data_IF_177321190976
#
_entry.id   IF_177321190976
#
_cell.length_a   1.000
_cell.length_b   1.000
_cell.length_c   1.000
_cell.angle_alpha   90.00
_cell.angle_beta   90.00
_cell.angle_gamma   90.00
#
_symmetry.space_group_name_H-M   'P 1'
#
loop_
_entity.id
_entity.type
_entity.pdbx_description
1 polymer ?
#
# COMPACT_ATOMS: atom_id res chain seq x y z
N UNK A 1 -5.79 -23.98 7.43
CA UNK A 1 -6.48 -24.13 9.02
C UNK A 1 -7.92 -23.01 9.06
N UNK A 2 -8.82 -23.21 8.57
CA UNK A 2 -10.03 -22.03 8.41
C UNK A 2 -10.27 -21.46 9.65
N UNK A 3 -10.71 -20.26 10.16
CA UNK A 3 -11.18 -19.71 11.24
C UNK A 3 -12.65 -20.15 11.37
N UNK A 4 -13.06 -20.90 12.22
CA UNK A 4 -14.34 -22.02 12.55
C UNK A 4 -14.80 -20.61 13.51
N UNK A 5 -14.40 -19.54 14.13
CA UNK A 5 -15.39 -18.57 14.59
C UNK A 5 -16.11 -17.76 14.20
N UNK A 6 -17.43 -17.47 14.36
CA UNK A 6 -18.37 -16.60 13.71
C UNK A 6 -18.16 -15.53 13.27
N UNK A 7 -18.01 -14.39 12.15
CA UNK A 7 -18.24 -13.27 12.06
C UNK A 7 -18.63 -12.75 13.51
N UNK A 8 -17.75 -11.61 14.46
CA UNK A 8 -19.11 -11.02 15.22
C UNK A 8 -19.83 -10.15 14.20
N UNK A 9 -21.16 -10.32 15.42
CA UNK A 9 -22.05 -9.55 14.83
C UNK A 9 -22.43 -8.33 15.91
N UNK A 10 -22.61 -7.39 14.66
CA UNK A 10 -23.02 -5.76 15.35
C UNK A 10 -21.80 -4.60 15.24
N UNK A 11 -20.41 -4.97 15.70
CA UNK A 11 -19.58 -3.79 15.03
C UNK A 11 -19.05 -4.39 13.65
N UNK A 12 -19.22 -2.97 13.05
CA UNK A 12 -18.74 -3.20 11.83
C UNK A 12 -17.08 -2.99 11.39
N UNK A 13 -16.63 -2.44 12.50
CA UNK A 13 -14.93 -2.55 12.72
C UNK A 13 -14.40 -3.78 13.00
N UNK A 14 -15.25 -4.72 14.14
CA UNK A 14 -14.79 -5.76 14.59
C UNK A 14 -15.10 -7.14 12.94
N UNK A 15 -16.15 -6.55 12.40
CA UNK A 15 -16.61 -7.29 11.31
C UNK A 15 -15.24 -7.32 10.33
N UNK A 16 -14.49 -5.99 9.83
CA UNK A 16 -13.47 -5.34 9.40
C UNK A 16 -12.36 -6.07 9.47
N UNK A 17 -12.13 -6.18 10.62
CA UNK A 17 -10.79 -6.95 11.28
C UNK A 17 -10.79 -8.27 11.46
N UNK A 18 -12.16 -9.07 11.57
CA UNK A 18 -12.34 -10.54 11.17
C UNK A 18 -12.19 -10.75 9.73
N UNK A 19 -12.91 -10.10 9.12
CA UNK A 19 -12.50 -10.65 7.53
C UNK A 19 -10.97 -9.54 7.11
N UNK A 20 -10.14 -8.58 7.46
CA UNK A 20 -9.08 -8.81 7.07
C UNK A 20 -8.03 -9.76 7.80
N UNK A 21 -8.48 -10.20 8.96
CA UNK A 21 -7.59 -11.45 9.41
C UNK A 21 -8.11 -12.92 8.80
N UNK A 22 -9.15 -13.35 8.44
CA UNK A 22 -9.41 -14.43 7.47
C UNK A 22 -8.52 -14.36 5.81
N UNK A 23 -8.72 -13.22 5.56
CA UNK A 23 -8.09 -12.30 4.45
C UNK A 23 -5.78 -13.00 4.01
N UNK A 24 -5.52 -12.57 5.33
CA UNK A 24 -4.25 -12.37 5.87
C UNK A 24 -3.60 -13.66 6.03
N UNK A 25 -4.86 -14.81 6.44
CA UNK A 25 -4.09 -16.18 6.31
C UNK A 25 -3.67 -16.94 4.52
N UNK A 26 -4.42 -16.39 3.85
CA UNK A 26 -4.02 -16.80 2.60
C UNK A 26 -3.04 -15.76 1.83
N UNK A 27 -3.06 -14.10 2.23
CA UNK A 27 -1.98 -13.68 1.82
C UNK A 27 -0.72 -13.75 2.19
N UNK A 28 -0.29 -14.63 3.67
CA UNK A 28 0.95 -14.84 4.66
C UNK A 28 1.46 -16.17 3.69
N UNK A 29 0.61 -17.47 3.21
CA UNK A 29 1.19 -17.81 2.12
C UNK A 29 2.21 -17.91 1.30
N UNK A 30 2.00 -16.33 0.62
CA UNK A 30 2.54 -15.87 -0.89
C UNK A 30 2.74 -16.63 -1.89
N UNK A 31 1.68 -17.62 -1.93
CA UNK A 31 1.55 -18.50 -3.12
C UNK A 31 0.95 -17.65 -4.72
N UNK A 32 0.03 -16.50 -4.25
CA UNK A 32 -1.02 -15.75 -5.49
C UNK A 32 -0.24 -14.51 -4.72
N UNK A 33 0.07 -13.56 -5.50
CA UNK A 33 0.12 -11.95 -5.64
C UNK A 33 -0.79 -11.39 -4.29
N UNK A 34 -0.88 -10.57 -3.75
CA UNK A 34 -1.34 -10.19 -2.24
C UNK A 34 -2.95 -9.20 -3.09
N UNK A 35 -2.37 -8.36 -4.09
CA UNK A 35 -3.16 -7.60 -4.90
C UNK A 35 -4.79 -8.23 -5.29
N UNK A 36 -4.62 -9.52 -6.25
CA UNK A 36 -5.33 -10.20 -6.72
C UNK A 36 -5.95 -11.03 -5.73
N UNK A 37 -5.55 -11.87 -4.23
CA UNK A 37 -6.25 -12.24 -3.30
C UNK A 37 -7.16 -10.89 -2.94
N UNK A 38 -7.02 -10.05 -2.48
CA UNK A 38 -7.52 -9.13 -1.95
C UNK A 38 -8.45 -8.77 -2.74
N UNK A 39 -8.48 -8.20 -4.62
CA UNK A 39 -9.57 -7.82 -5.10
C UNK A 39 -10.53 -9.44 -5.37
N UNK A 40 -10.16 -10.44 -4.76
CA UNK A 40 -11.05 -11.32 -4.88
C UNK A 40 -11.99 -11.84 -4.15
N UNK A 41 -11.08 -11.57 -2.58
CA UNK A 41 -12.02 -11.66 -1.40
C UNK A 41 -13.09 -10.49 -1.45
N UNK A 42 -12.84 -9.00 -1.86
CA UNK A 42 -13.74 -8.06 -1.78
C UNK A 42 -14.90 -8.23 -2.73
N UNK A 43 -14.80 -8.96 -4.23
CA UNK A 43 -15.90 -9.51 -4.74
C UNK A 43 -16.63 -10.55 -4.51
N UNK A 44 -16.12 -11.47 -3.52
CA UNK A 44 -16.75 -12.38 -2.90
C UNK A 44 -17.58 -12.05 -1.82
N UNK A 45 -16.64 -10.90 -0.54
CA UNK A 45 -17.53 -10.50 0.28
C UNK A 45 -18.63 -8.77 -0.48
N UNK A 46 -19.53 -9.16 -0.87
CA UNK A 46 -20.25 -8.41 -1.29
C UNK A 46 -21.24 -7.23 0.15
N UNK A 47 -21.16 -7.60 0.87
CA UNK A 47 -21.73 -7.34 2.29
C UNK A 47 -21.23 -6.05 2.57
N UNK A 48 -19.31 -6.16 2.53
CA UNK A 48 -18.57 -5.35 2.98
C UNK A 48 -18.86 -4.00 1.70
N UNK A 49 -19.32 -3.02 2.74
CA UNK A 49 -19.68 -1.08 2.28
C UNK A 49 -17.88 -0.74 1.65
N UNK A 50 -17.89 0.80 1.00
CA UNK A 50 -17.08 1.09 0.64
C UNK A 50 -15.77 1.11 1.66
N UNK A 51 -16.58 1.94 2.84
CA UNK A 51 -15.40 1.90 3.78
C UNK A 51 -15.22 0.62 4.34
N UNK A 52 -15.36 -0.25 4.29
CA UNK A 52 -15.38 -1.99 5.54
C UNK A 52 -14.09 -2.01 4.04
N UNK A 53 -14.47 -1.95 2.78
CA UNK A 53 -13.08 -2.44 1.91
C UNK A 53 -12.28 -2.04 2.04
N UNK A 54 -12.09 -0.44 1.81
CA UNK A 54 -11.03 0.28 2.07
C UNK A 54 -9.84 -0.44 3.85
N UNK A 55 -10.72 -0.30 4.58
CA UNK A 55 -10.22 -0.86 6.00
C UNK A 55 -9.36 -2.37 6.03
N UNK A 56 -10.49 -3.33 5.35
CA UNK A 56 -9.74 -4.41 5.31
C UNK A 56 -8.68 -4.41 4.10
N UNK A 57 -8.62 -4.37 2.98
CA UNK A 57 -7.40 -3.88 2.47
C UNK A 57 -6.28 -3.61 2.95
N UNK A 58 -6.68 -2.37 3.70
CA UNK A 58 -5.23 -1.05 4.10
C UNK A 58 -4.74 -1.60 5.39
N UNK A 59 -5.41 -2.48 5.94
CA UNK A 59 -4.89 -3.07 7.22
C UNK A 59 -4.00 -4.58 6.62
N UNK A 60 -4.64 -4.89 5.77
CA UNK A 60 -3.88 -6.58 4.79
C UNK A 60 -2.15 -5.55 4.51
N UNK A 61 -2.44 -4.58 3.83
CA UNK A 61 -1.57 -4.13 3.34
C UNK A 61 -0.33 -3.42 4.17
N UNK A 62 -1.33 -2.71 4.79
CA UNK A 62 -0.01 -1.93 6.14
C UNK A 62 0.64 -3.26 6.82
N UNK A 63 0.14 -4.58 6.78
CA UNK A 63 0.83 -5.44 7.50
C UNK A 63 1.77 -6.07 6.94
N UNK A 64 1.74 -6.32 5.23
CA UNK A 64 2.42 -6.49 4.98
C UNK A 64 3.74 -5.28 3.94
N UNK A 65 3.39 -4.34 4.33
CA UNK A 65 4.24 -3.40 4.81
C UNK A 65 5.38 -3.46 5.79
N UNK A 66 4.64 -3.20 6.83
CA UNK A 66 5.94 -3.51 8.30
C UNK A 66 5.56 -4.96 8.57
N UNK A 67 5.33 -6.02 7.83
CA UNK A 67 5.71 -7.53 8.29
C UNK A 67 6.84 -8.10 9.21
N UNK A 68 7.92 -7.23 9.17
CA UNK A 68 8.97 -7.99 10.20
C UNK A 68 8.56 -7.19 11.40
N UNK A 69 8.65 -5.98 11.11
CA UNK A 69 8.34 -5.12 12.51
C UNK A 69 7.34 -5.46 13.29
N UNK A 70 5.65 -6.06 12.68
CA UNK A 70 5.11 -6.41 13.03
C UNK A 70 5.22 -7.86 13.96
N UNK A 71 5.79 -8.70 13.20
CA UNK A 71 6.04 -9.94 13.64
C UNK A 71 6.89 -10.25 14.34
N UNK A 72 7.90 -9.04 14.70
CA UNK A 72 9.29 -8.98 15.90
C UNK A 72 7.70 -8.23 17.47
N UNK A 73 7.11 -7.16 17.05
CA UNK A 73 6.32 -6.66 17.95
C UNK A 73 5.04 -7.80 18.42
N UNK A 74 4.21 -8.70 18.23
CA UNK A 74 3.71 -9.61 17.79
C UNK A 74 4.25 -10.73 18.52
N UNK A 75 5.35 -11.00 18.85
CA UNK A 75 5.93 -12.08 19.38
C UNK A 75 5.39 -12.03 20.97
N UNK A 76 4.65 -10.51 21.98
CA UNK A 76 4.44 -10.68 23.05
C UNK A 76 2.99 -10.47 22.51
N UNK A 77 2.21 -10.59 23.63
CA UNK A 77 0.65 -10.54 23.28
C UNK A 77 -0.48 -12.12 23.39
N UNK A 78 -1.48 -12.57 23.38
CA UNK A 78 -2.18 -13.61 23.16
C UNK A 78 -3.18 -13.58 22.10
N UNK A 79 -3.54 -14.63 21.71
CA UNK A 79 -4.64 -15.19 20.78
C UNK A 79 -3.35 -15.39 19.22
N UNK A 80 -3.69 -15.76 18.19
CA UNK A 80 -2.79 -15.90 16.89
C UNK A 80 -2.55 -15.10 16.75
N UNK A 81 -0.88 -15.03 15.88
CA UNK A 81 -0.08 -14.59 15.37
C UNK A 81 -0.73 -13.49 14.15
N UNK A 82 -1.62 -13.91 13.87
CA UNK A 82 -2.39 -13.32 12.60
C UNK A 82 -3.25 -12.31 13.11
N UNK A 83 -4.06 -12.52 14.38
CA UNK A 83 -5.12 -11.93 14.87
C UNK A 83 -3.83 -10.50 15.24
N UNK A 84 -2.82 -10.80 16.32
CA UNK A 84 -2.13 -9.47 16.14
C UNK A 84 -1.50 -8.56 15.46
N UNK A 85 -1.13 -9.59 14.47
CA UNK A 85 -0.75 -8.61 12.99
C UNK A 85 -2.01 -7.60 12.42
N UNK A 86 -3.68 -7.99 12.32
CA UNK A 86 -4.45 -7.43 11.95
C UNK A 86 -4.47 -6.31 13.09
N UNK A 87 -4.29 -6.25 14.19
CA UNK A 87 -4.50 -5.34 15.11
C UNK A 87 -3.35 -4.13 14.80
N UNK A 88 -1.97 -4.52 14.85
CA UNK A 88 -1.25 -3.52 14.14
C UNK A 88 -1.42 -3.32 13.11
N UNK A 89 -1.74 -3.66 12.27
CA UNK A 89 -2.16 -2.87 11.12
C UNK A 89 -3.27 -2.42 10.68
N UNK A 90 -4.47 -2.58 11.38
CA UNK A 90 -5.12 -1.81 11.47
C UNK A 90 -5.46 0.39 12.29
N UNK A 91 -4.29 -0.16 13.14
CA UNK A 91 -3.45 1.34 13.58
C UNK A 91 -3.58 1.89 12.61
N UNK A 92 -3.22 1.62 11.83
CA UNK A 92 -2.26 2.72 10.38
C UNK A 92 -3.71 3.20 9.48
N UNK A 93 -5.14 2.71 9.34
CA UNK A 93 -6.11 3.45 8.87
C UNK A 93 -7.48 3.17 9.72
N UNK A 94 -7.04 3.33 11.22
CA UNK A 94 -8.50 3.45 11.64
C UNK A 94 -7.94 4.50 13.07
N UNK A 95 -9.04 4.62 14.17
CA UNK A 95 -8.54 5.38 14.92
C UNK A 95 -8.60 4.49 16.41
N UNK A 96 -7.76 5.25 16.95
CA UNK A 96 -7.65 4.34 18.52
C UNK A 96 -8.87 4.18 19.16
N UNK A 97 -9.85 5.30 19.30
CA UNK A 97 -11.32 5.00 20.11
C UNK A 97 -12.14 4.16 19.24
N UNK A 98 -12.34 4.29 18.17
CA UNK A 98 -12.41 2.90 17.03
C UNK A 98 -12.41 1.65 17.46
N UNK A 99 -11.22 1.70 17.07
CA UNK A 99 -10.10 0.24 17.49
C UNK A 99 -10.85 -0.62 18.85
N UNK A 100 -10.73 0.24 19.62
CA UNK A 100 -10.77 0.31 21.55
C UNK A 100 -12.26 -0.29 21.59
N UNK A 101 -13.33 0.11 20.84
CA UNK A 101 -14.58 -0.43 20.71
C UNK A 101 -14.71 -1.59 19.93
N UNK A 102 -13.65 -2.05 19.01
CA UNK A 102 -14.13 -3.18 18.60
C UNK A 102 -13.54 -4.12 19.14
N UNK A 103 -12.66 -4.32 19.46
CA UNK A 103 -11.65 -5.28 19.98
C UNK A 103 -11.86 -5.98 21.56
N UNK A 104 -11.77 -6.56 22.43
CA UNK A 104 -11.55 -7.00 23.69
C UNK A 104 -10.67 -6.35 24.58
N UNK A 105 -10.70 -6.18 25.92
CA UNK A 105 -9.67 -5.30 26.69
C UNK A 105 -8.64 -5.72 26.83
N UNK A 106 -8.62 -6.87 26.39
CA UNK A 106 -7.26 -7.50 26.99
C UNK A 106 -6.30 -7.60 25.48
N UNK A 107 -6.62 -6.97 24.00
CA UNK A 107 -6.03 -7.03 22.76
C UNK A 107 -5.74 -5.24 23.34
N UNK A 108 -7.01 -4.75 23.62
CA UNK A 108 -6.55 -3.23 23.67
C UNK A 108 -5.33 -2.71 24.21
N UNK A 109 -5.58 -3.51 25.40
CA UNK A 109 -4.02 -2.91 26.75
C UNK A 109 -2.69 -3.61 26.06
N UNK A 110 -3.00 -5.22 25.42
CA UNK A 110 -1.54 -5.15 24.72
C UNK A 110 -1.61 -4.59 23.29
N UNK A 111 -2.11 -4.07 22.66
CA UNK A 111 -1.71 -2.97 21.43
C UNK A 111 -1.44 -1.81 22.02
N UNK A 112 -1.90 -0.90 22.45
CA UNK A 112 -1.81 0.63 23.68
C UNK A 112 0.02 0.14 24.17
N UNK A 113 0.19 -1.09 24.88
CA UNK A 113 1.56 -1.32 25.07
C UNK A 113 2.74 -1.06 24.14
N UNK A 114 2.26 -1.83 23.29
CA UNK A 114 2.93 -2.09 22.02
C UNK A 114 3.42 -1.43 21.20
N UNK A 115 2.71 0.18 21.13
CA UNK A 115 2.25 0.94 20.57
C UNK A 115 3.62 1.99 21.05
N UNK A 116 4.31 1.71 22.39
CA UNK A 116 4.63 2.76 22.84
C UNK A 116 6.00 2.42 22.68
N UNK A 117 6.18 1.33 22.13
CA UNK A 117 7.57 0.72 21.52
C UNK A 117 8.01 2.32 20.43
N UNK A 118 9.49 2.38 20.85
CA UNK A 118 10.38 3.03 19.49
C UNK A 118 10.54 1.87 18.84
N UNK A 119 10.51 1.78 17.61
CA UNK A 119 10.60 1.27 16.70
C UNK A 119 12.20 1.26 16.04
N UNK A 120 12.38 2.60 16.09
CA UNK A 120 14.10 2.90 16.22
C UNK A 120 15.54 2.66 17.12
N UNK A 121 14.69 1.42 18.05
CA UNK A 121 15.56 0.69 18.96
C UNK A 121 15.21 -0.62 18.50
N UNK A 122 14.80 -0.50 17.76
CA UNK A 122 14.52 -2.39 16.93
C UNK A 122 16.28 -2.61 15.70
N UNK A 123 16.14 -4.12 16.01
CA UNK A 123 17.80 -3.84 14.88
C UNK A 123 17.39 -3.55 13.05
N UNK A 124 18.55 -3.37 13.17
CA UNK A 124 18.23 -2.48 11.91
C UNK A 124 17.52 -3.52 10.52
N UNK A 125 17.67 -4.73 10.68
CA UNK A 125 17.72 -5.35 9.85
C UNK A 125 16.34 -5.79 9.89
N UNK A 126 15.53 -5.04 11.04
CA UNK A 126 13.64 -5.51 11.24
C UNK A 126 13.52 -4.28 11.04
N UNK A 127 13.72 -3.64 11.00
CA UNK A 127 13.36 -2.05 10.93
C UNK A 127 13.18 -1.45 9.14
N UNK A 128 14.34 -2.38 8.31
CA UNK A 128 14.03 -2.19 7.25
C UNK A 128 13.19 -3.44 6.46
N UNK A 129 12.67 -3.97 6.84
CA UNK A 129 11.41 -5.17 6.83
C UNK A 129 11.64 -5.90 5.67
N UNK A 130 12.81 -5.73 4.93
CA UNK A 130 13.36 -6.42 4.05
C UNK A 130 14.05 -8.07 4.44
N UNK A 131 14.35 -8.75 3.32
CA UNK A 131 15.17 -10.18 3.96
C UNK A 131 16.42 -9.88 4.11
N UNK A 132 17.10 -10.63 5.16
CA UNK A 132 17.79 -10.42 5.86
C UNK A 132 19.31 -10.29 4.57
N UNK A 133 19.30 -11.03 3.46
CA UNK A 133 19.85 -11.25 2.23
C UNK A 133 20.06 -9.96 1.33
N UNK A 134 18.78 -9.28 1.26
CA UNK A 134 18.75 -7.68 0.64
C UNK A 134 19.10 -6.71 1.26
N UNK A 135 18.99 -6.23 2.63
CA UNK A 135 19.63 -5.87 3.69
C UNK A 135 20.93 -5.92 3.29
N UNK A 136 21.48 -6.92 3.50
CA UNK A 136 23.00 -7.01 3.52
C UNK A 136 23.71 -6.42 2.48
N UNK A 137 22.95 -7.14 1.09
CA UNK A 137 23.05 -6.27 -0.25
C UNK A 137 23.33 -4.89 -0.17
N UNK A 138 22.15 -4.45 0.50
CA UNK A 138 21.90 -2.66 0.16
C UNK A 138 23.10 -2.07 1.32
N UNK A 139 23.04 -2.56 2.21
CA UNK A 139 24.11 -2.59 3.83
C UNK A 139 25.47 -2.24 3.07
N UNK A 140 26.02 -3.53 2.49
CA UNK A 140 27.23 -3.53 1.42
C UNK A 140 27.43 -2.24 0.41
N UNK A 141 26.41 -2.16 -0.45
CA UNK A 141 26.21 -1.02 -1.21
C UNK A 141 26.40 0.44 -0.98
N UNK A 142 25.81 0.91 0.09
CA UNK A 142 25.22 1.92 0.11
C UNK A 142 26.24 2.40 1.76
N UNK A 143 26.38 1.58 2.40
CA UNK A 143 26.18 1.91 4.25
C UNK A 143 24.66 1.64 4.90
N UNK A 144 24.93 1.29 6.18
CA UNK A 144 23.92 0.95 6.86
C UNK A 144 22.83 1.77 7.08
N UNK A 145 23.52 3.47 7.35
CA UNK A 145 22.28 4.37 7.13
C UNK A 145 21.37 4.48 6.01
N UNK A 146 21.97 4.56 4.83
CA UNK A 146 21.59 4.96 3.61
C UNK A 146 20.61 3.37 3.49
N UNK A 147 21.03 2.29 3.59
CA UNK A 147 20.18 1.33 3.60
C UNK A 147 18.73 1.84 4.08
N UNK A 148 19.07 1.69 5.56
CA UNK A 148 17.87 1.84 6.07
C UNK A 148 17.03 2.80 5.91
N UNK A 149 17.63 4.00 5.66
CA UNK A 149 16.99 5.18 4.69
C UNK A 149 16.28 4.66 3.18
N UNK A 150 16.77 3.97 2.48
CA UNK A 150 16.46 3.01 1.14
C UNK A 150 15.19 2.72 1.57
N UNK A 151 15.55 1.86 2.68
CA UNK A 151 14.30 0.28 2.83
C UNK A 151 12.83 1.02 3.81
N UNK A 152 13.07 2.02 4.45
CA UNK A 152 12.10 3.32 5.00
C UNK A 152 11.19 4.23 3.70
N UNK A 153 12.01 4.55 2.81
CA UNK A 153 11.56 5.03 1.68
C UNK A 153 10.40 3.94 1.04
N UNK A 154 11.24 2.76 0.93
CA UNK A 154 10.54 1.98 -0.31
C UNK A 154 9.10 1.20 0.52
N UNK A 155 8.77 1.37 1.71
CA UNK A 155 7.81 0.97 3.24
C UNK A 155 6.87 1.93 2.69
N UNK A 156 6.88 3.01 2.20
CA UNK A 156 6.18 4.19 2.02
C UNK A 156 5.26 3.85 0.99
N UNK A 157 3.72 3.70 1.15
CA UNK A 157 2.85 4.12 0.24
C UNK A 157 3.28 4.73 -0.83
N UNK A 158 2.88 4.04 -2.19
CA UNK A 158 3.30 4.43 -3.09
C UNK A 158 2.33 6.24 -3.90
N UNK A 159 2.55 6.80 -4.07
CA UNK A 159 2.22 7.72 -4.44
C UNK A 159 0.83 7.17 -5.60
N UNK A 160 0.05 7.97 -6.03
CA UNK A 160 -0.47 8.27 -7.76
C UNK A 160 0.19 8.90 -8.55
N UNK A 161 0.99 8.70 -9.27
CA UNK A 161 1.75 9.92 -10.38
C UNK A 161 0.50 9.41 -11.79
N UNK A 162 0.61 10.07 -12.71
CA UNK A 162 -0.17 10.14 -13.87
C UNK A 162 0.69 10.73 -14.35
N UNK A 163 1.22 10.10 -15.96
CA UNK A 163 1.77 10.79 -16.91
C UNK A 163 0.64 11.57 -18.04
N UNK A 164 0.82 12.92 -18.88
CA UNK A 164 0.46 13.21 -19.58
C UNK A 164 0.64 12.68 -21.00
N UNK A 165 -0.11 12.11 -21.83
CA UNK A 165 -0.42 12.12 -23.59
C UNK A 165 -0.04 13.21 -24.42
N UNK A 166 1.11 13.76 -24.18
CA UNK A 166 1.31 15.08 -25.38
C UNK A 166 0.56 14.88 -26.75
N UNK A 167 0.33 13.89 -27.15
CA UNK A 167 -0.07 13.70 -28.42
C UNK A 167 -1.49 14.44 -28.38
N UNK A 168 -2.52 13.68 -27.43
CA UNK A 168 -3.70 14.06 -26.79
C UNK A 168 -4.09 15.26 -25.99
N UNK A 169 -3.20 15.15 -25.09
CA UNK A 169 -3.66 16.35 -24.64
C UNK A 169 -2.36 17.19 -24.18
N UNK A 170 -2.58 18.46 -23.72
CA UNK A 170 -1.34 19.33 -23.14
C UNK A 170 -1.34 19.51 -21.58
N UNK A 171 -0.37 19.87 -20.67
CA UNK A 171 -0.48 19.85 -19.13
C UNK A 171 -1.18 20.97 -19.11
N UNK A 172 -1.22 21.93 -19.38
CA UNK A 172 -2.02 23.23 -19.34
C UNK A 172 -3.68 22.42 -18.97
N UNK A 173 -4.00 22.07 -20.26
CA UNK A 173 -5.61 21.63 -20.19
C UNK A 173 -5.64 20.67 -19.29
N UNK A 174 -4.70 19.42 -19.30
CA UNK A 174 -4.86 18.78 -18.19
C UNK A 174 -4.93 19.38 -16.95
N UNK A 175 -4.36 20.33 -16.52
CA UNK A 175 -4.41 20.76 -14.98
C UNK A 175 -5.51 21.59 -14.90
N UNK A 176 -6.72 22.22 -15.61
CA UNK A 176 -7.29 22.62 -15.60
C UNK A 176 -8.79 21.65 -15.56
N UNK A 177 -8.40 20.71 -16.17
CA UNK A 177 -9.74 20.09 -15.84
C UNK A 177 -10.02 19.43 -14.11
N UNK A 178 -8.63 19.26 -14.34
CA UNK A 178 -8.27 18.34 -12.73
C UNK A 178 -8.82 19.83 -11.74
N UNK A 179 -8.41 20.99 -12.15
CA UNK A 179 -9.25 22.44 -11.09
C UNK A 179 -10.88 21.79 -10.83
N UNK A 180 -11.30 21.86 -11.81
CA UNK A 180 -12.73 21.08 -11.72
C UNK A 180 -13.07 20.08 -10.99
N UNK A 181 -12.26 19.26 -10.85
CA UNK A 181 -12.66 18.09 -10.21
C UNK A 181 -12.14 17.69 -9.28
N UNK A 182 -12.66 17.22 -8.11
CA UNK A 182 -12.23 16.89 -6.35
C UNK A 182 -11.01 16.50 -5.97
N UNK A 183 -10.00 16.77 -7.15
CA UNK A 183 -8.41 16.03 -7.09
C UNK A 183 -7.61 17.14 -7.05
N UNK A 184 -6.92 17.10 -5.70
CA UNK A 184 -6.13 17.51 -5.16
C UNK A 184 -4.51 16.90 -6.11
N UNK A 185 -3.46 17.90 -6.29
CA UNK A 185 -1.93 17.48 -7.33
C UNK A 185 -1.07 18.60 -6.86
N UNK A 186 0.08 17.83 -7.15
CA UNK A 186 1.66 18.34 -7.25
C UNK A 186 2.07 17.86 -8.92
N UNK A 187 2.88 18.87 -9.00
CA UNK A 187 3.80 18.36 -9.94
C UNK A 187 4.63 17.16 -9.59
N UNK A 188 5.42 16.22 -10.65
CA UNK A 188 5.81 14.99 -10.05
C UNK A 188 7.41 16.45 -10.08
N UNK A 189 8.34 16.06 -9.25
CA UNK A 189 9.85 16.66 -8.74
C UNK A 189 10.45 16.87 -10.33
N UNK A 190 10.84 15.39 -10.60
CA UNK A 190 11.68 15.00 -11.47
C UNK A 190 11.05 14.72 -12.80
N UNK A 191 9.84 14.26 -13.17
CA UNK A 191 9.26 13.82 -14.64
C UNK A 191 8.22 15.20 -14.72
N UNK A 192 8.65 15.47 -16.21
CA UNK A 192 8.07 16.88 -16.70
C UNK A 192 6.97 16.86 -17.40
N UNK A 193 6.24 15.83 -17.79
CA UNK A 193 4.81 15.39 -18.05
C UNK A 193 4.16 14.75 -17.02
N UNK A 194 4.62 14.23 -15.48
CA UNK A 194 4.08 13.71 -14.58
C UNK A 194 3.48 14.64 -13.37
N UNK A 195 2.50 14.41 -13.02
CA UNK A 195 1.68 15.32 -11.88
C UNK A 195 0.95 13.98 -11.15
N UNK A 196 1.48 14.45 -9.66
CA UNK A 196 1.23 13.68 -8.50
C UNK A 196 -0.20 13.82 -8.04
N UNK A 197 -0.73 13.26 -7.79
CA UNK A 197 -1.87 13.22 -6.96
C UNK A 197 -2.42 12.87 -5.42
N UNK A 198 -2.99 13.57 -4.72
CA UNK A 198 -3.24 13.62 -3.73
C UNK A 198 -4.22 11.94 -3.31
N UNK A 199 -4.19 11.81 -2.68
CA UNK A 199 -5.07 9.95 -2.36
C UNK A 199 -4.62 9.23 -3.81
N UNK A 200 -6.07 8.49 -4.16
CA UNK A 200 -6.06 7.60 -4.72
C UNK A 200 -7.26 7.83 -5.26
N UNK A 201 -7.86 8.72 -6.23
CA UNK A 201 -9.02 8.51 -6.93
C UNK A 201 -9.32 7.73 -8.09
N UNK A 202 -10.51 7.31 -8.51
CA UNK A 202 -10.83 6.11 -9.35
C UNK A 202 -11.15 7.25 -10.89
N UNK A 203 -10.05 7.20 -11.15
CA UNK A 203 -9.76 7.45 -12.29
C UNK A 203 -10.30 6.77 -13.80
N UNK A 204 -10.42 5.57 -13.95
CA UNK A 204 -10.62 4.81 -15.00
C UNK A 204 -12.00 5.07 -15.53
N UNK A 205 -13.05 6.02 -14.75
CA UNK A 205 -14.11 6.23 -15.18
C UNK A 205 -14.15 7.72 -15.57
N UNK A 206 -13.14 8.55 -15.79
CA UNK A 206 -12.96 10.35 -15.76
C UNK A 206 -12.71 9.88 -17.27
N UNK A 207 -13.41 10.82 -18.04
CA UNK A 207 -13.31 10.92 -19.75
C UNK A 207 -11.60 11.01 -20.45
N UNK A 208 -11.51 12.02 -18.84
CA UNK A 208 -9.65 12.60 -19.44
C UNK A 208 -8.70 11.18 -19.33
N UNK A 209 -9.20 10.02 -18.75
CA UNK A 209 -8.36 8.99 -18.62
C UNK A 209 -8.93 7.70 -20.03
N UNK A 210 -10.34 7.99 -20.12
CA UNK A 210 -10.72 6.99 -21.26
C UNK A 210 -10.48 7.51 -22.47
N UNK A 211 -10.07 8.84 -22.33
CA UNK A 211 -9.41 9.07 -24.28
C UNK A 211 -8.20 9.06 -24.08
N UNK A 212 -7.56 8.61 -22.90
CA UNK A 212 -6.29 8.48 -23.00
C UNK A 212 -5.03 9.59 -22.82
N UNK A 213 -5.85 10.73 -22.80
CA UNK A 213 -4.91 12.07 -22.36
C UNK A 213 -4.23 11.62 -21.11
N UNK A 214 -4.58 10.65 -20.37
CA UNK A 214 -3.55 10.34 -19.29
C UNK A 214 -3.32 9.07 -19.09
N UNK A 215 -2.36 9.00 -18.38
CA UNK A 215 -2.12 7.36 -17.98
C UNK A 215 -1.52 7.23 -16.46
N UNK A 216 -1.80 6.06 -16.10
CA UNK A 216 -1.25 5.51 -14.35
C UNK A 216 0.48 5.22 -14.87
N UNK A 217 0.79 6.02 -14.21
CA UNK A 217 2.71 5.68 -14.22
C UNK A 217 3.31 6.48 -13.52
N UNK A 218 4.16 5.64 -12.60
CA UNK A 218 5.69 6.03 -11.48
C UNK A 218 5.97 7.16 -12.25
N UNK A 219 6.44 8.32 -11.35
CA UNK A 219 7.58 8.87 -11.30
C UNK A 219 8.68 8.46 -12.72
N UNK A 220 8.99 7.07 -11.27
CA UNK A 220 10.39 6.87 -11.80
C UNK A 220 10.32 6.03 -13.08
N UNK A 221 9.48 5.25 -13.35
CA UNK A 221 8.97 4.37 -14.71
C UNK A 221 9.07 5.96 -15.99
N UNK A 222 8.71 7.15 -16.14
CA UNK A 222 8.48 7.85 -17.31
C UNK A 222 10.06 8.59 -16.88
N UNK A 223 10.67 8.66 -15.94
CA UNK A 223 12.52 9.03 -15.94
C UNK A 223 13.01 7.90 -16.53
N UNK A 224 12.97 7.07 -16.46
CA UNK A 224 13.55 5.78 -17.34
C UNK A 224 13.36 5.47 -18.83
N UNK A 225 12.02 5.75 -19.25
CA UNK A 225 11.85 5.89 -20.66
C UNK A 225 12.30 7.42 -20.98
N UNK A 226 12.38 8.78 -20.59
CA UNK A 226 13.70 9.94 -20.33
C UNK A 226 14.71 9.70 -20.84
N UNK A 227 15.35 8.58 -19.84
CA UNK A 227 16.64 8.29 -20.02
C UNK A 227 16.95 7.63 -21.43
N UNK A 228 16.14 6.60 -21.76
CA UNK A 228 16.44 6.25 -23.16
C UNK A 228 16.52 6.35 -24.06
N UNK A 229 15.77 7.78 -24.05
CA UNK A 229 16.36 9.05 -24.94
C UNK A 229 15.69 8.42 -26.55
N UNK A 230 15.10 7.29 -26.81
CA UNK A 230 14.57 7.14 -28.09
C UNK A 230 14.11 7.70 -29.05
N UNK A 231 14.83 7.94 -30.37
CA UNK A 231 14.38 8.70 -31.70
C UNK A 231 13.79 8.22 -32.46
N UNK A 232 13.05 9.39 -33.30
CA UNK A 232 11.94 8.72 -34.56
C UNK A 232 12.77 8.01 -35.71
N UNK A 233 12.17 6.97 -35.84
CA UNK A 233 12.23 5.84 -36.38
C UNK A 233 13.42 4.45 -35.53
N UNK A 234 13.66 4.88 -34.88
CA UNK A 234 14.14 3.69 -33.72
C UNK A 234 13.38 2.94 -32.98
N UNK A 235 13.31 1.34 -33.05
CA UNK A 235 12.65 -0.14 -32.90
C UNK A 235 12.78 0.23 -31.38
N UNK A 236 12.23 0.45 -29.86
CA UNK A 236 11.87 0.51 -28.64
C UNK A 236 11.29 -0.98 -28.53
N UNK A 237 11.76 -1.62 -27.71
CA UNK A 237 11.21 -2.88 -26.81
C UNK A 237 11.09 -2.83 -25.60
N UNK A 238 9.72 -2.53 -24.50
CA UNK A 238 9.26 -2.72 -23.45
C UNK A 238 9.07 -4.47 -23.52
N UNK A 239 10.49 -4.75 -22.96
CA UNK A 239 10.37 -6.58 -22.67
C UNK A 239 8.81 -7.04 -20.95
N UNK A 240 8.58 -5.91 -20.27
CA UNK A 240 8.49 -5.93 -18.97
C UNK A 240 6.97 -5.22 -18.93
N UNK A 241 6.46 -4.89 -20.16
CA UNK A 241 5.32 -4.40 -20.76
C UNK A 241 4.05 -5.23 -19.64
N UNK A 242 3.45 -4.67 -18.52
CA UNK A 242 2.38 -5.29 -18.16
C UNK A 242 0.83 -5.11 -18.78
N UNK A 243 0.85 -3.88 -18.71
CA UNK A 243 -0.32 -3.67 -19.22
C UNK A 243 -1.15 -2.74 -20.89
N UNK A 244 0.43 -3.23 -21.61
CA UNK A 244 0.55 -2.81 -23.18
C UNK A 244 1.10 -1.45 -23.40
#
# INVERSE_FOLDING_TARGET
>A
MRIEAASPQGDRLAQCLWNAQCLLLDVLKFDVAADKLVSRYLREHRELGPRDRHVVAETVFAVLRQKRVFSHLAQSGGGTLERRLVLLGARCCTTDAGLQAAIAEDEWTWISQVSTVDTRTLPAAVRSNLTDEWFAQLTEAYGETDALALAEALNTAAPLDIRINTIKSSRAAVRVEFNTAPFDRATCALAPLGLRLKGKPALQKTDIFTSGAIEVQDEGSQLLTHLLGAKRGEMVADFCAGAG
#
